data_IF_830092849692
#
_entry.id   IF_830092849692
#
_cell.length_a   1.000
_cell.length_b   1.000
_cell.length_c   1.000
_cell.angle_alpha   90.00
_cell.angle_beta   90.00
_cell.angle_gamma   90.00
#
_symmetry.space_group_name_H-M   'P 1'
#
loop_
_entity.id
_entity.type
_entity.pdbx_description
1 polymer ?
#
# COMPACT_ATOMS: atom_id res chain seq x y z
N UNK A 1 -1.82 -6.82 -16.84
CA UNK A 1 -2.59 -7.07 -16.08
C UNK A 1 -4.22 -7.42 -16.04
N UNK A 2 -4.62 -8.78 -15.96
CA UNK A 2 -6.09 -8.23 -15.70
C UNK A 2 -6.73 -7.34 -14.87
N UNK A 3 -7.65 -6.04 -15.33
CA UNK A 3 -8.09 -5.18 -14.11
C UNK A 3 -8.87 -6.24 -13.39
N UNK A 4 -8.30 -6.17 -11.97
CA UNK A 4 -9.01 -6.34 -10.71
C UNK A 4 -10.57 -5.44 -10.70
N UNK A 5 -11.93 -6.08 -11.30
CA UNK A 5 -12.68 -5.27 -11.08
C UNK A 5 -12.98 -4.94 -9.54
N UNK A 6 -13.17 -4.25 -9.15
CA UNK A 6 -13.12 -3.32 -7.76
C UNK A 6 -14.80 -3.77 -7.36
N UNK A 7 -15.32 -5.18 -7.33
CA UNK A 7 -16.65 -5.80 -6.77
C UNK A 7 -16.94 -5.72 -5.46
N UNK A 8 -15.83 -5.67 -4.90
CA UNK A 8 -15.83 -5.48 -3.63
C UNK A 8 -16.87 -4.47 -2.86
N UNK A 9 -17.96 -4.46 -1.74
CA UNK A 9 -18.94 -3.82 -1.50
C UNK A 9 -19.21 -3.77 0.54
N UNK A 10 -18.25 -5.31 0.58
CA UNK A 10 -18.16 -4.97 2.53
C UNK A 10 -17.07 -4.83 2.71
N UNK A 11 -17.13 -4.55 4.01
CA UNK A 11 -15.30 -4.38 4.63
C UNK A 11 -14.47 -5.62 5.36
N UNK A 12 -15.15 -6.50 4.78
CA UNK A 12 -14.81 -7.91 5.28
C UNK A 12 -14.36 -8.72 4.18
N UNK A 13 -14.49 -8.42 2.97
CA UNK A 13 -13.82 -8.68 1.49
C UNK A 13 -12.73 -7.75 1.00
N UNK A 14 -12.92 -6.22 1.82
CA UNK A 14 -11.66 -5.43 1.74
C UNK A 14 -10.64 -5.99 2.83
N UNK A 15 -10.89 -6.56 4.24
CA UNK A 15 -9.85 -7.39 4.88
C UNK A 15 -9.26 -8.54 4.24
N UNK A 16 -10.25 -9.66 3.71
CA UNK A 16 -9.85 -10.66 2.99
C UNK A 16 -8.71 -10.21 2.07
N UNK A 17 -8.93 -9.12 0.88
CA UNK A 17 -7.89 -8.55 0.06
C UNK A 17 -6.70 -8.40 0.59
N UNK A 18 -6.30 -7.41 2.05
CA UNK A 18 -5.31 -7.20 2.28
C UNK A 18 -4.88 -8.79 3.06
N UNK A 19 -5.47 -9.27 3.72
CA UNK A 19 -4.76 -10.59 3.97
C UNK A 19 -4.00 -11.36 3.02
N UNK A 20 -4.98 -11.50 2.00
CA UNK A 20 -4.27 -12.49 0.67
C UNK A 20 -3.38 -11.50 0.31
N UNK A 21 -2.97 -10.24 -0.32
CA UNK A 21 -2.05 -9.61 -0.16
C UNK A 21 -1.04 -9.57 0.52
N UNK A 22 -1.11 -9.49 1.99
CA UNK A 22 0.26 -9.99 2.81
C UNK A 22 0.63 -11.04 2.60
N UNK A 23 0.08 -12.08 2.31
CA UNK A 23 0.15 -13.43 2.12
C UNK A 23 1.06 -13.76 0.99
N UNK A 24 0.64 -13.42 -0.15
CA UNK A 24 1.57 -13.20 -1.46
C UNK A 24 2.91 -12.50 -1.29
N UNK A 25 2.63 -11.53 -0.68
CA UNK A 25 3.98 -11.07 -0.41
C UNK A 25 5.29 -12.00 0.67
N UNK A 26 4.53 -12.15 1.49
CA UNK A 26 5.33 -12.77 2.74
C UNK A 26 5.68 -14.08 2.04
N UNK A 27 5.25 -14.52 0.76
CA UNK A 27 5.38 -15.94 -0.11
C UNK A 27 6.69 -15.59 -1.27
N UNK A 28 7.01 -13.98 -1.45
CA UNK A 28 8.20 -14.19 -2.44
C UNK A 28 9.60 -14.05 -1.83
N UNK A 29 10.09 -15.16 -2.99
CA UNK A 29 11.24 -14.84 -2.64
C UNK A 29 12.58 -13.77 -2.92
N UNK A 30 13.10 -12.82 -2.12
CA UNK A 30 14.25 -11.90 -2.07
C UNK A 30 14.83 -11.69 -3.04
N UNK A 31 15.28 -12.93 -3.30
CA UNK A 31 16.45 -13.26 -4.65
C UNK A 31 15.53 -12.90 -6.01
N UNK A 32 14.39 -12.55 -6.28
CA UNK A 32 13.56 -12.74 -7.54
C UNK A 32 14.00 -10.85 -7.63
N UNK A 33 14.38 -10.15 -6.69
CA UNK A 33 14.71 -8.39 -7.12
C UNK A 33 16.53 -8.33 -7.05
N UNK A 34 17.13 -9.05 -7.11
CA UNK A 34 18.81 -8.85 -7.26
C UNK A 34 18.97 -8.67 -8.48
N UNK A 35 19.50 -7.40 -9.02
CA UNK A 35 20.29 -6.82 -9.83
C UNK A 35 19.50 -6.53 -10.65
N UNK A 36 18.16 -5.96 -10.30
CA UNK A 36 16.86 -5.55 -10.95
C UNK A 36 16.92 -4.11 -11.17
N UNK A 37 18.17 -3.39 -10.14
CA UNK A 37 17.52 -2.13 -9.72
C UNK A 37 18.30 -1.17 -11.21
N UNK A 38 18.31 -1.65 -11.81
CA UNK A 38 18.44 -0.77 -13.03
C UNK A 38 18.25 -1.28 -14.42
N UNK A 39 17.05 -1.92 -14.32
CA UNK A 39 15.61 -2.24 -15.46
C UNK A 39 15.32 -0.90 -15.50
N UNK A 40 14.85 -0.48 -16.93
CA UNK A 40 13.80 0.18 -16.98
C UNK A 40 12.14 -0.76 -16.75
N UNK A 41 11.54 0.33 -16.10
CA UNK A 41 9.82 0.18 -16.16
C UNK A 41 9.19 1.63 -17.10
N UNK A 42 8.28 1.33 -17.65
CA UNK A 42 7.56 2.32 -18.71
C UNK A 42 6.09 1.93 -18.32
N UNK A 43 5.70 2.90 -17.81
CA UNK A 43 3.94 2.64 -17.55
C UNK A 43 3.27 4.24 -18.12
N UNK A 44 1.85 3.75 -18.50
CA UNK A 44 1.13 4.74 -18.71
C UNK A 44 0.55 5.39 -17.75
N UNK A 45 0.15 6.54 -17.45
CA UNK A 45 -1.09 7.08 -16.64
C UNK A 45 -2.06 8.08 -17.14
N UNK A 46 -3.08 8.63 -16.81
CA UNK A 46 -4.25 10.07 -17.24
C UNK A 46 -5.04 8.99 -18.60
N UNK A 47 -5.09 7.65 -18.42
CA UNK A 47 -5.66 6.93 -19.03
C UNK A 47 -5.03 6.95 -20.70
N UNK A 48 -3.80 6.72 -20.31
CA UNK A 48 -2.93 6.63 -21.62
C UNK A 48 -2.49 7.89 -22.16
N UNK A 49 -2.48 9.16 -21.70
CA UNK A 49 -2.20 10.50 -22.00
C UNK A 49 -0.62 10.62 -21.86
N UNK A 50 -0.05 10.18 -21.01
CA UNK A 50 1.09 10.47 -20.43
C UNK A 50 1.65 9.05 -20.40
N UNK A 51 3.11 9.14 -20.41
CA UNK A 51 4.36 7.78 -20.19
C UNK A 51 5.07 8.23 -19.95
N UNK A 52 5.30 7.41 -18.79
CA UNK A 52 6.34 7.41 -17.89
C UNK A 52 7.20 6.61 -17.86
N UNK A 53 9.14 6.95 -17.85
CA UNK A 53 10.18 5.84 -18.17
C UNK A 53 10.72 6.18 -16.52
N UNK A 54 11.21 5.01 -16.05
CA UNK A 54 12.16 5.63 -15.01
C UNK A 54 13.14 3.78 -14.71
N UNK A 55 14.06 3.77 -14.02
CA UNK A 55 14.79 2.62 -12.98
C UNK A 55 13.74 2.20 -12.54
N UNK A 56 13.91 0.89 -12.16
CA UNK A 56 13.02 -0.03 -11.54
C UNK A 56 13.01 0.32 -9.76
N UNK A 57 14.51 0.91 -9.45
CA UNK A 57 14.50 1.76 -8.21
C UNK A 57 14.09 2.59 -8.22
N UNK A 58 14.21 3.76 -9.03
CA UNK A 58 13.71 4.86 -8.71
C UNK A 58 12.19 4.75 -9.06
N UNK A 59 11.80 4.02 -9.42
CA UNK A 59 9.86 3.46 -9.69
C UNK A 59 9.47 2.96 -8.21
N UNK A 60 10.63 2.51 -7.38
CA UNK A 60 10.13 2.14 -6.42
C UNK A 60 10.33 2.95 -5.25
N UNK A 61 11.00 3.92 -5.18
CA UNK A 61 11.29 5.29 -4.22
C UNK A 61 10.69 6.13 -4.44
N UNK A 62 10.60 6.48 -5.55
CA UNK A 62 10.15 7.94 -6.02
C UNK A 62 8.30 7.75 -6.47
N UNK A 63 7.97 6.30 -7.02
CA UNK A 63 6.50 6.36 -7.50
C UNK A 63 5.68 5.33 -6.50
N UNK A 64 5.81 4.56 -6.46
CA UNK A 64 5.41 3.30 -5.69
C UNK A 64 5.12 3.70 -3.87
N UNK A 65 6.55 3.99 -3.47
CA UNK A 65 6.51 4.14 -2.42
C UNK A 65 5.61 5.32 -1.56
N UNK A 66 5.75 6.32 -2.06
CA UNK A 66 5.08 7.75 -2.35
C UNK A 66 3.68 7.67 -2.43
N UNK A 67 3.00 6.86 -3.19
CA UNK A 67 1.92 6.51 -3.71
C UNK A 67 1.18 6.18 -2.49
N UNK A 68 1.62 4.63 -1.91
CA UNK A 68 1.42 3.75 -1.11
C UNK A 68 1.05 4.54 0.31
N UNK A 69 1.56 5.48 0.68
CA UNK A 69 1.76 6.25 1.78
C UNK A 69 0.44 7.29 1.90
N UNK A 70 0.12 7.90 0.67
CA UNK A 70 -0.75 8.89 0.42
C UNK A 70 -2.23 7.99 0.41
N UNK A 71 -2.06 7.23 0.03
CA UNK A 71 -3.46 6.51 -0.55
C UNK A 71 -3.89 6.19 1.11
N UNK A 72 -2.71 5.17 2.10
CA UNK A 72 -2.98 4.85 3.14
C UNK A 72 -3.11 5.84 4.16
N UNK A 73 -2.49 7.28 3.52
CA UNK A 73 -3.24 8.77 4.75
C UNK A 73 -4.81 8.93 4.51
N UNK A 74 -4.71 8.78 3.23
CA UNK A 74 -5.77 9.53 2.71
C UNK A 74 -7.35 8.09 2.85
N UNK A 75 -6.87 7.47 3.33
CA UNK A 75 -7.99 6.66 3.83
C UNK A 75 -8.10 6.63 5.26
N UNK A 76 -7.00 6.52 6.21
CA UNK A 76 -6.95 7.03 7.45
C UNK A 76 -7.57 8.47 7.94
N UNK A 77 -7.36 9.38 6.52
CA UNK A 77 -8.33 10.74 6.80
C UNK A 77 -9.47 10.65 6.83
N UNK A 78 -9.95 9.76 5.60
CA UNK A 78 -11.70 9.77 5.62
C UNK A 78 -12.48 9.00 6.96
N UNK A 79 -11.73 8.10 7.11
CA UNK A 79 -12.33 7.27 8.60
C UNK A 79 -12.47 8.23 9.78
N UNK A 80 -11.09 9.03 10.22
CA UNK A 80 -11.16 9.94 11.21
C UNK A 80 -12.27 11.11 11.01
N UNK A 81 -12.35 11.68 9.77
CA UNK A 81 -13.26 12.72 8.98
C UNK A 81 -14.67 12.54 9.64
N UNK A 82 -14.86 11.04 9.09
CA UNK A 82 -15.89 10.26 9.28
C UNK A 82 -16.66 9.82 10.90
N UNK A 83 -15.48 10.15 11.99
CA UNK A 83 -15.93 9.68 13.36
C UNK A 83 -15.15 8.70 14.18
N UNK A 84 -14.69 7.66 13.34
CA UNK A 84 -14.09 6.96 13.95
C UNK A 84 -12.72 7.40 14.50
N UNK A 85 -12.78 6.84 15.90
CA UNK A 85 -11.76 6.99 16.93
C UNK A 85 -10.52 6.26 16.22
N UNK A 86 -9.71 7.02 15.62
CA UNK A 86 -8.46 6.83 15.00
C UNK A 86 -7.60 7.77 15.60
N UNK A 87 -6.63 7.84 16.11
CA UNK A 87 -5.24 7.79 16.76
C UNK A 87 -3.86 8.10 15.45
N UNK A 88 -2.67 8.94 15.98
CA UNK A 88 -1.50 8.96 15.20
C UNK A 88 -0.81 7.72 15.51
N UNK A 89 -1.11 7.08 16.30
CA UNK A 89 -0.90 5.85 17.34
C UNK A 89 -1.21 4.69 16.20
N UNK A 90 -2.57 4.93 15.74
CA UNK A 90 -3.38 3.40 14.70
C UNK A 90 -2.33 3.49 13.39
N UNK A 91 -2.33 4.55 13.21
CA UNK A 91 -1.40 5.14 11.42
C UNK A 91 0.18 4.12 11.59
N UNK A 92 0.85 4.51 12.85
CA UNK A 92 2.17 4.30 13.42
C UNK A 92 2.16 2.87 13.59
N UNK A 93 1.12 2.19 13.68
CA UNK A 93 1.20 0.64 14.63
C UNK A 93 0.37 -0.21 13.69
N UNK A 94 0.20 0.57 12.45
CA UNK A 94 -0.53 -0.47 11.36
C UNK A 94 0.34 -1.51 11.18
N UNK A 95 1.54 -1.69 11.50
CA UNK A 95 2.43 -3.24 10.95
C UNK A 95 2.15 -4.00 12.32
N UNK A 96 1.92 -3.42 13.59
CA UNK A 96 1.75 -3.67 14.52
C UNK A 96 3.22 -4.10 15.46
N UNK A 97 4.00 -3.82 14.90
CA UNK A 97 4.85 -3.98 15.73
C UNK A 97 5.02 -3.09 16.67
N UNK A 98 4.76 -1.87 17.34
CA UNK A 98 4.46 -1.10 18.76
C UNK A 98 3.11 -2.04 18.87
N UNK A 99 4.38 -2.03 20.80
CA UNK A 99 3.10 -3.02 21.74
C UNK A 99 2.61 -1.82 22.49
N UNK A 100 1.15 -1.41 22.19
CA UNK A 100 0.79 -0.47 23.03
C UNK A 100 0.14 -1.26 24.20
N UNK A 101 0.83 -0.84 26.01
CA UNK A 101 -0.02 -1.09 27.33
C UNK A 101 -0.72 -0.07 26.94
N UNK A 102 -2.17 -0.15 27.67
CA UNK A 102 -2.56 0.61 28.12
C UNK A 102 -2.28 0.78 29.78
N UNK A 103 -2.28 1.78 30.11
CA UNK A 103 -1.90 1.85 31.90
C UNK A 103 -3.69 2.40 32.34
N UNK A 104 -3.75 1.81 32.71
CA UNK A 104 -5.21 2.03 34.06
C UNK A 104 -5.01 3.36 34.48
N UNK A 105 -6.25 4.47 34.46
CA UNK A 105 -5.94 5.99 35.31
C UNK A 105 -6.41 5.18 37.00
#
# INVERSE_FOLDING_TARGET
MSKIKDTKKTFEELREKIEKLIKILEDVDPKVFEGKENNPVTFRIRSGKVVISMLEQEFLWYWAHPNFWFHVTTAYDILRMKGVELGKVDYLNGARFVKLKQVEA
#
